data_IF_092103408942
#
_entry.id   IF_092103408942
#
_cell.length_a   1.000
_cell.length_b   1.000
_cell.length_c   1.000
_cell.angle_alpha   90.00
_cell.angle_beta   90.00
_cell.angle_gamma   90.00
#
_symmetry.space_group_name_H-M   'P 1'
#
loop_
_entity.id
_entity.type
_entity.pdbx_description
1 polymer ?
#
# COMPACT_ATOMS: atom_id res chain seq x y z
N UNK A 1 -7.52 -26.97 -16.20
CA UNK A 1 -7.96 -27.02 -14.77
C UNK A 1 -8.02 -25.62 -13.97
N UNK A 2 -9.10 -25.04 -13.56
CA UNK A 2 -8.69 -23.93 -13.02
C UNK A 2 -9.00 -24.32 -11.52
N UNK A 3 -7.92 -23.96 -10.74
CA UNK A 3 -7.29 -24.32 -9.00
C UNK A 3 -8.04 -22.97 -8.47
N UNK A 4 -9.28 -23.37 -7.29
CA UNK A 4 -10.18 -22.64 -6.70
C UNK A 4 -8.65 -22.17 -5.89
N UNK A 5 -8.75 -20.97 -6.03
CA UNK A 5 -7.41 -20.47 -4.69
C UNK A 5 -8.26 -19.87 -3.22
N UNK A 6 -8.27 -20.56 -2.23
CA UNK A 6 -8.66 -19.96 -1.38
C UNK A 6 -7.48 -18.59 -0.85
N UNK A 7 -8.57 -17.22 -0.82
CA UNK A 7 -7.31 -16.59 -0.41
C UNK A 7 -8.51 -15.91 0.80
N UNK A 8 -7.66 -15.16 1.93
CA UNK A 8 -8.12 -14.74 2.94
C UNK A 8 -7.90 -12.97 2.72
N UNK A 9 -8.73 -11.97 2.63
CA UNK A 9 -8.26 -10.38 2.63
C UNK A 9 -8.50 -10.26 4.01
N UNK A 10 -7.75 -9.78 4.97
CA UNK A 10 -7.43 -9.05 6.10
C UNK A 10 -6.96 -7.44 6.51
N UNK A 11 -7.22 -6.75 7.28
CA UNK A 11 -6.54 -5.81 7.82
C UNK A 11 -4.65 -6.06 8.03
N UNK A 12 -4.33 -4.90 7.24
CA UNK A 12 -2.75 -4.91 7.09
C UNK A 12 -2.15 -4.50 8.25
N UNK A 13 -0.96 -5.25 9.07
CA UNK A 13 -0.63 -4.83 10.34
C UNK A 13 0.77 -4.07 10.45
N UNK A 14 1.12 -3.23 11.31
CA UNK A 14 2.36 -2.62 11.40
C UNK A 14 3.18 -3.13 10.66
N UNK A 15 3.59 -4.32 10.68
CA UNK A 15 5.03 -4.97 10.67
C UNK A 15 4.88 -5.27 9.39
N UNK A 16 3.44 -5.09 8.47
CA UNK A 16 3.40 -5.60 6.98
C UNK A 16 3.65 -3.93 6.58
N UNK A 17 3.63 -3.27 6.82
CA UNK A 17 3.93 -1.84 6.54
C UNK A 17 4.96 -1.32 5.32
N UNK A 18 5.95 -2.07 6.03
CA UNK A 18 6.91 -2.53 4.86
C UNK A 18 6.66 -3.11 3.86
N UNK A 19 6.14 -4.09 3.73
CA UNK A 19 5.59 -4.84 2.82
C UNK A 19 4.59 -3.96 1.69
N UNK A 20 3.87 -3.12 2.57
CA UNK A 20 3.04 -1.95 1.55
C UNK A 20 4.04 -0.93 1.07
N UNK A 21 4.84 -0.55 1.87
CA UNK A 21 5.70 0.32 0.82
C UNK A 21 6.50 0.19 -0.40
N UNK A 22 7.29 -1.18 -0.21
CA UNK A 22 7.78 -2.28 -1.00
C UNK A 22 6.56 -2.27 -2.02
N UNK A 23 5.32 -2.38 -2.10
CA UNK A 23 4.66 -2.56 -3.45
C UNK A 23 4.31 -1.05 -4.04
N UNK A 24 4.18 -0.42 -3.16
CA UNK A 24 4.26 1.18 -3.46
C UNK A 24 5.16 1.27 -4.67
N UNK A 25 6.06 0.95 -4.38
CA UNK A 25 7.79 1.01 -4.33
C UNK A 25 7.30 0.52 -6.52
N UNK A 26 7.19 -1.23 -6.08
CA UNK A 26 6.83 -1.84 -7.60
C UNK A 26 5.91 -0.86 -8.42
N UNK A 27 4.58 -0.63 -7.78
CA UNK A 27 3.81 -0.24 -8.49
C UNK A 27 4.16 1.02 -9.30
N UNK A 28 4.76 1.84 -8.60
CA UNK A 28 5.72 3.47 -9.26
C UNK A 28 6.78 2.60 -10.45
N UNK A 29 7.75 1.80 -10.25
CA UNK A 29 8.49 1.29 -11.59
C UNK A 29 7.36 0.60 -12.33
N UNK A 30 6.31 0.02 -12.56
CA UNK A 30 5.20 -0.89 -13.18
C UNK A 30 4.34 0.31 -14.38
N UNK A 31 4.89 1.45 -13.65
CA UNK A 31 3.93 2.86 -14.04
C UNK A 31 5.06 3.41 -14.81
N UNK A 32 6.57 2.67 -15.08
CA UNK A 32 7.11 3.53 -15.95
C UNK A 32 7.93 4.73 -15.21
N UNK A 33 7.84 4.84 -13.76
CA UNK A 33 8.77 5.56 -13.05
C UNK A 33 10.34 5.10 -12.87
N UNK A 34 11.35 5.50 -13.59
CA UNK A 34 12.79 4.54 -12.64
C UNK A 34 13.45 5.03 -11.32
N UNK A 35 14.33 3.74 -10.99
CA UNK A 35 14.96 4.11 -9.49
C UNK A 35 15.61 5.58 -9.75
N UNK A 36 16.30 6.01 -10.57
CA UNK A 36 16.56 7.27 -10.70
C UNK A 36 15.68 8.99 -10.02
N UNK A 37 14.31 8.45 -10.92
CA UNK A 37 13.76 9.16 -10.77
C UNK A 37 12.72 8.90 -9.30
N UNK A 38 12.84 8.31 -8.40
CA UNK A 38 12.26 8.42 -7.42
C UNK A 38 13.29 8.79 -5.98
N UNK A 39 12.75 9.21 -5.32
CA UNK A 39 13.78 9.20 -3.89
C UNK A 39 14.45 8.03 -2.76
N UNK A 40 15.61 8.47 -3.43
CA UNK A 40 16.67 7.56 -2.69
C UNK A 40 16.26 6.96 -1.34
N UNK A 41 15.72 7.94 -0.02
CA UNK A 41 14.89 7.39 0.87
C UNK A 41 13.23 7.13 0.97
N UNK A 42 12.89 6.88 -0.45
CA UNK A 42 11.25 6.53 -0.64
C UNK A 42 10.86 5.35 0.33
N UNK A 43 11.50 4.54 1.05
CA UNK A 43 11.18 3.73 1.90
C UNK A 43 10.86 4.32 3.50
N UNK A 44 11.77 5.30 3.73
CA UNK A 44 11.84 5.66 5.12
C UNK A 44 10.06 6.55 4.34
N UNK A 45 9.90 7.81 3.43
CA UNK A 45 9.13 8.68 3.23
C UNK A 45 7.58 7.91 3.31
N UNK A 46 7.61 6.85 2.29
CA UNK A 46 6.94 5.79 2.68
C UNK A 46 6.25 5.32 4.19
N UNK A 47 6.54 5.13 4.61
CA UNK A 47 6.54 4.33 6.09
C UNK A 47 5.90 5.64 7.03
N UNK A 48 6.62 7.07 7.11
CA UNK A 48 5.99 8.28 7.86
C UNK A 48 4.85 8.24 6.96
N UNK A 49 4.60 8.36 5.57
CA UNK A 49 3.33 8.95 5.18
C UNK A 49 2.32 7.78 6.03
N UNK A 50 2.68 6.29 5.78
CA UNK A 50 1.56 5.32 6.13
C UNK A 50 1.48 5.43 7.50
N UNK A 51 2.24 5.68 8.75
CA UNK A 51 2.07 5.55 9.90
C UNK A 51 1.01 7.50 10.31
N UNK A 52 1.09 8.44 9.79
CA UNK A 52 0.49 9.32 9.36
C UNK A 52 -0.64 9.36 8.94
N UNK A 53 -0.97 8.67 8.19
CA UNK A 53 -2.41 8.33 7.73
C UNK A 53 -3.35 7.31 8.30
N UNK A 54 -2.47 6.33 8.93
CA UNK A 54 -3.73 5.27 10.08
C UNK A 54 -4.09 6.54 11.03
N UNK A 55 -3.02 7.57 11.36
CA UNK A 55 -3.51 8.50 12.62
C UNK A 55 -4.25 8.96 12.57
N UNK A 56 -4.19 9.86 11.21
CA UNK A 56 -4.88 11.18 10.77
C UNK A 56 -5.63 11.05 9.37
N UNK A 57 -5.61 10.15 8.61
CA UNK A 57 -6.40 9.93 7.27
C UNK A 57 -7.41 9.05 7.31
N UNK A 58 -7.94 8.61 8.72
CA UNK A 58 -8.17 6.76 8.52
C UNK A 58 -8.14 5.81 7.17
N UNK A 59 -6.86 6.01 7.25
CA UNK A 59 -6.53 5.06 6.10
C UNK A 59 -6.25 3.60 7.06
N UNK A 60 -6.77 2.48 5.72
CA UNK A 60 -6.58 1.18 6.11
C UNK A 60 -5.97 0.52 4.85
N UNK A 61 -4.69 -0.40 5.02
CA UNK A 61 -4.62 -0.92 4.23
C UNK A 61 -4.94 -2.64 4.11
N UNK A 62 -4.79 -3.30 3.60
CA UNK A 62 -5.32 -4.97 3.78
C UNK A 62 -4.07 -5.64 2.67
N UNK A 63 -4.38 -6.73 3.09
CA UNK A 63 -3.19 -7.94 2.42
C UNK A 63 -4.19 -9.18 2.02
N UNK A 64 -4.42 -9.09 0.98
CA UNK A 64 -4.70 -10.45 0.77
C UNK A 64 -3.79 -11.46 0.59
N UNK A 65 -3.90 -12.76 1.63
CA UNK A 65 -3.32 -13.68 1.65
C UNK A 65 -3.68 -15.40 0.80
N UNK A 66 -2.88 -16.19 0.53
CA UNK A 66 -3.28 -17.55 0.39
C UNK A 66 -2.17 -18.33 1.44
N UNK A 67 -2.79 -19.45 1.16
CA UNK A 67 -1.77 -20.18 2.76
C UNK A 67 -1.15 -19.22 3.86
N UNK A 68 -1.06 -18.43 4.24
CA UNK A 68 -0.64 -17.46 5.38
C UNK A 68 0.38 -17.02 4.65
N UNK A 69 0.39 -16.71 3.36
CA UNK A 69 1.42 -15.69 2.83
C UNK A 69 0.81 -14.43 2.17
N UNK A 70 1.07 -13.24 1.98
CA UNK A 70 0.37 -12.53 1.78
C UNK A 70 0.65 -12.31 0.07
N UNK A 71 -0.19 -12.35 -0.81
CA UNK A 71 0.01 -12.32 -2.48
C UNK A 71 -0.13 -11.35 -3.12
N UNK A 72 -1.05 -10.08 -2.66
CA UNK A 72 -1.42 -8.80 -2.80
C UNK A 72 -1.74 -7.92 -1.65
N UNK A 73 -2.07 -6.39 -2.01
CA UNK A 73 -1.85 -5.36 -1.37
C UNK A 73 -2.89 -4.54 -1.70
N UNK A 74 -4.10 -4.13 -1.19
CA UNK A 74 -4.79 -3.30 -1.78
C UNK A 74 -4.58 -2.24 -0.18
N UNK A 75 -4.88 -0.60 -0.56
CA UNK A 75 -4.92 0.47 0.46
C UNK A 75 -6.23 0.89 -0.12
N UNK A 76 -7.59 1.47 1.23
CA UNK A 76 -7.93 1.75 1.12
C UNK A 76 -8.64 2.97 1.99
N UNK A 77 -8.89 4.24 1.39
CA UNK A 77 -9.19 5.38 2.49
C UNK A 77 -10.91 5.30 2.62
N UNK A 78 -11.12 5.26 3.59
CA UNK A 78 -12.85 5.48 3.69
C UNK A 78 -12.90 6.76 3.99
N UNK A 79 -13.07 7.85 2.90
CA UNK A 79 -13.81 8.98 3.05
C UNK A 79 -15.35 8.97 3.92
N UNK A 80 -15.25 9.78 4.89
CA UNK A 80 -16.12 9.66 5.47
C UNK A 80 -16.15 11.47 5.35
N UNK A 81 -16.86 12.35 4.50
CA UNK A 81 -16.60 13.16 3.93
C UNK A 81 -15.76 13.82 2.87
N UNK A 82 -16.05 14.31 1.91
CA UNK A 82 -15.41 15.01 0.70
C UNK A 82 -14.76 16.03 0.51
N UNK A 83 -13.51 16.00 0.06
CA UNK A 83 -12.73 17.44 -0.97
C UNK A 83 -11.96 17.46 -1.83
N UNK A 84 -11.35 16.34 -1.53
CA UNK A 84 -9.99 16.08 -2.82
C UNK A 84 -9.41 14.48 -2.93
N UNK A 85 -9.73 14.52 -4.48
CA UNK A 85 -9.07 13.07 -4.93
C UNK A 85 -7.41 12.93 -5.50
N UNK A 86 -6.95 13.70 -5.07
CA UNK A 86 -5.32 14.14 -5.57
C UNK A 86 -3.91 13.50 -4.51
N UNK A 87 -4.61 12.97 -3.73
CA UNK A 87 -3.80 12.30 -2.83
C UNK A 87 -3.47 10.73 -2.92
N UNK A 88 -3.54 10.10 -4.08
CA UNK A 88 -3.27 8.78 -4.51
C UNK A 88 -2.55 8.78 -5.67
N UNK A 89 -1.21 8.48 -6.09
CA UNK A 89 -0.45 7.65 -4.73
C UNK A 89 0.16 8.72 -4.14
N UNK A 90 0.88 7.86 -2.96
CA UNK A 90 1.49 8.79 -1.82
C UNK A 90 2.50 9.88 -2.36
N UNK A 91 2.92 11.07 -1.82
CA UNK A 91 4.31 11.95 -3.01
C UNK A 91 5.16 11.10 -2.35
N UNK A 92 6.03 11.53 -3.59
CA UNK A 92 7.44 11.24 -4.13
C UNK A 92 8.77 11.64 -2.70
#
# INVERSE_FOLDING_TARGET
MLTTLNFFVREATVQEDTLIAQHFYQMWLNHQLTPESLNPDWLNITLEFIADARQHLSYQAFVAEVEGKVVDLGSRRIFTSMKNPQLYPPPL
#
